data_IF_827084515252
#
_entry.id   IF_827084515252
#
_cell.length_a   1.000
_cell.length_b   1.000
_cell.length_c   1.000
_cell.angle_alpha   90.00
_cell.angle_beta   90.00
_cell.angle_gamma   90.00
#
_symmetry.space_group_name_H-M   'P 1'
#
loop_
_entity.id
_entity.type
_entity.pdbx_description
1 polymer ?
#
# COMPACT_ATOMS: atom_id res chain seq x y z
N UNK A 1 20.74 -1.00 -2.21
CA UNK A 1 20.86 -2.40 -2.03
C UNK A 1 19.88 -2.49 -3.54
N UNK A 2 19.57 -3.96 -2.88
CA UNK A 2 18.01 -4.80 -3.76
C UNK A 2 17.27 -4.44 -3.54
N UNK A 3 15.78 -3.81 -3.81
CA UNK A 3 14.49 -3.34 -4.04
C UNK A 3 14.04 -4.05 -4.83
N UNK A 4 12.57 -4.44 -4.74
CA UNK A 4 11.37 -4.62 -5.23
C UNK A 4 10.48 -4.05 -5.14
N UNK A 5 9.88 -2.65 -6.45
CA UNK A 5 9.46 -1.87 -6.58
C UNK A 5 7.48 -2.36 -6.01
N UNK A 6 6.85 -1.47 -5.31
CA UNK A 6 5.87 -1.50 -5.02
C UNK A 6 4.86 -0.50 -4.58
N UNK A 7 4.27 0.41 -5.43
CA UNK A 7 4.76 0.02 -6.99
C UNK A 7 5.83 0.81 -7.33
N UNK A 8 6.68 1.83 -6.66
CA UNK A 8 7.80 2.12 -7.46
C UNK A 8 8.60 1.80 -6.35
N UNK A 9 10.28 2.54 -6.27
CA UNK A 9 11.04 2.60 -5.02
C UNK A 9 11.26 3.41 -4.02
N UNK A 10 10.46 4.21 -4.20
CA UNK A 10 10.22 4.96 -3.10
C UNK A 10 8.99 4.97 -2.37
N UNK A 11 8.18 3.75 -2.80
CA UNK A 11 7.30 3.24 -1.97
C UNK A 11 7.57 1.46 -1.42
N UNK A 12 8.51 1.35 -1.54
CA UNK A 12 8.31 -0.55 -1.38
C UNK A 12 8.62 -0.87 0.14
N UNK A 13 8.27 -0.20 0.81
CA UNK A 13 8.83 -0.74 2.31
C UNK A 13 7.10 -1.37 3.05
N UNK A 14 5.76 -0.28 2.23
CA UNK A 14 4.58 -0.57 2.63
C UNK A 14 3.59 -2.22 2.93
N UNK A 15 3.74 -2.55 1.52
CA UNK A 15 3.74 -3.63 1.15
C UNK A 15 3.87 -4.87 1.85
N UNK A 16 5.49 -5.23 2.10
CA UNK A 16 6.57 -6.16 2.81
C UNK A 16 6.07 -6.06 4.18
N UNK A 17 6.39 -4.39 4.67
CA UNK A 17 5.66 -4.43 6.01
C UNK A 17 3.97 -5.06 6.85
N UNK A 18 3.36 -4.51 5.93
CA UNK A 18 2.08 -4.92 6.24
C UNK A 18 1.86 -6.44 6.25
N UNK A 19 2.54 -7.06 5.09
CA UNK A 19 2.52 -8.38 5.11
C UNK A 19 3.37 -9.45 6.53
N UNK A 20 4.20 -8.59 6.76
CA UNK A 20 5.50 -9.10 7.97
C UNK A 20 4.10 -8.93 9.25
N UNK A 21 3.81 -7.70 9.24
CA UNK A 21 2.46 -7.46 10.40
C UNK A 21 1.39 -8.60 10.36
N UNK A 22 1.20 -9.13 9.00
CA UNK A 22 0.40 -10.25 8.89
C UNK A 22 0.84 -11.78 9.83
N UNK A 23 2.07 -12.08 9.32
CA UNK A 23 2.42 -13.18 9.33
C UNK A 23 2.93 -13.40 11.24
N UNK A 24 3.68 -12.47 11.85
CA UNK A 24 3.93 -11.93 12.98
C UNK A 24 3.11 -11.89 14.30
N UNK A 25 2.13 -11.12 13.74
CA UNK A 25 0.90 -10.59 14.83
C UNK A 25 -0.27 -11.37 14.62
N UNK A 26 -0.36 -12.01 13.39
CA UNK A 26 -1.89 -12.98 13.61
C UNK A 26 -2.08 -13.92 12.93
N UNK A 27 -1.25 -14.33 12.11
CA UNK A 27 -0.76 -15.62 11.65
C UNK A 27 -0.27 -15.82 10.95
N UNK A 28 0.72 -17.18 10.89
CA UNK A 28 2.11 -17.64 9.68
C UNK A 28 1.46 -17.50 8.61
N UNK A 29 2.21 -16.88 7.15
CA UNK A 29 1.85 -16.45 6.37
C UNK A 29 2.19 -17.83 5.19
N UNK A 30 1.22 -18.50 4.82
CA UNK A 30 1.24 -19.85 3.98
C UNK A 30 1.64 -19.21 2.54
N UNK A 31 1.78 -20.10 1.42
CA UNK A 31 2.23 -19.97 0.21
C UNK A 31 0.70 -19.17 -0.51
N UNK A 32 -0.21 -19.86 0.18
CA UNK A 32 -1.86 -19.50 -0.18
C UNK A 32 -1.93 -17.87 0.39
N UNK A 33 -1.67 -17.74 1.37
CA UNK A 33 -1.78 -16.27 1.50
C UNK A 33 -0.86 -15.50 0.84
N UNK A 34 0.35 -15.34 0.52
CA UNK A 34 0.84 -14.95 -0.33
C UNK A 34 0.36 -14.41 -1.67
N UNK A 35 0.06 -15.38 -2.24
CA UNK A 35 -0.43 -15.61 -3.30
C UNK A 35 -2.19 -14.51 -3.36
N UNK A 36 -2.81 -15.13 -2.40
CA UNK A 36 -4.04 -13.77 -2.35
C UNK A 36 -4.12 -12.57 -1.90
N UNK A 37 -3.28 -12.42 -1.38
CA UNK A 37 -2.08 -10.73 -0.41
C UNK A 37 -1.78 -10.23 -1.97
N UNK A 38 -1.17 -10.68 -3.16
CA UNK A 38 -0.36 -9.99 -3.39
C UNK A 38 -1.37 -10.09 -5.28
N UNK A 39 -2.31 -10.78 -5.55
CA UNK A 39 -3.40 -11.08 -5.99
C UNK A 39 -4.61 -9.92 -5.45
N UNK A 40 -4.93 -9.73 -4.45
CA UNK A 40 -5.66 -8.41 -4.38
C UNK A 40 -4.93 -6.90 -4.65
N UNK A 41 -3.81 -6.84 -3.79
CA UNK A 41 -3.06 -5.60 -3.70
C UNK A 41 -2.74 -5.34 -5.46
N UNK A 42 -1.82 -6.16 -6.46
CA UNK A 42 -2.04 -6.09 -7.63
C UNK A 42 -3.05 -5.24 -8.69
N UNK A 43 -4.18 -5.77 -7.98
CA UNK A 43 -5.45 -5.86 -8.54
C UNK A 43 -5.92 -4.08 -8.02
N UNK A 44 -5.88 -3.84 -7.08
CA UNK A 44 -6.46 -2.21 -7.09
C UNK A 44 -5.01 -1.17 -7.14
N UNK A 45 -3.23 -1.50 -7.32
CA UNK A 45 -2.57 -1.36 -8.44
C UNK A 45 -2.86 -1.02 -10.14
N UNK A 46 -3.70 -1.73 -10.55
CA UNK A 46 -4.31 -1.88 -11.57
C UNK A 46 -5.16 -0.82 -12.18
N UNK A 47 -6.13 -0.72 -10.77
CA UNK A 47 -7.30 0.26 -11.00
C UNK A 47 -6.64 1.26 -11.32
N UNK A 48 -5.61 1.61 -10.04
CA UNK A 48 -4.70 3.25 -9.97
C UNK A 48 -4.25 3.44 -11.47
N UNK A 49 -3.34 2.30 -11.60
CA UNK A 49 -2.92 2.62 -13.05
C UNK A 49 -3.72 2.66 -14.32
N UNK A 50 -4.50 1.97 -14.17
CA UNK A 50 -5.28 2.27 -15.64
C UNK A 50 -5.89 3.61 -15.93
N UNK A 51 -6.79 4.30 -14.53
CA UNK A 51 -7.44 5.32 -14.57
C UNK A 51 -6.49 6.49 -13.91
N UNK A 52 -5.06 6.73 -13.85
CA UNK A 52 -4.38 7.43 -13.79
C UNK A 52 -2.66 7.31 -13.63
N UNK A 53 -1.80 8.25 -13.59
CA UNK A 53 -0.81 8.11 -13.39
C UNK A 53 -0.02 7.25 -11.89
N UNK A 54 1.06 5.97 -12.10
CA UNK A 54 1.48 5.98 -10.53
C UNK A 54 3.05 6.73 -10.25
N UNK A 55 2.77 7.57 -11.06
CA UNK A 55 4.82 8.30 -10.62
C UNK A 55 4.33 9.55 -10.41
N UNK A 56 5.63 9.40 -9.03
CA UNK A 56 5.51 10.59 -8.08
C UNK A 56 5.41 11.93 -8.83
N UNK A 57 6.35 11.81 -10.02
CA UNK A 57 6.46 13.26 -11.17
C UNK A 57 5.10 13.43 -11.65
N UNK A 58 4.03 12.72 -11.86
CA UNK A 58 2.77 13.24 -12.61
C UNK A 58 1.87 13.71 -11.96
N UNK A 59 1.96 12.76 -10.81
CA UNK A 59 0.42 13.18 -10.14
C UNK A 59 0.99 13.22 -8.43
N UNK A 60 1.92 13.30 -7.84
CA UNK A 60 2.33 13.72 -6.38
C UNK A 60 2.58 12.00 -5.72
N UNK A 61 3.22 11.89 -5.03
CA UNK A 61 3.32 11.03 -3.89
C UNK A 61 2.14 10.56 -3.52
N UNK A 62 1.17 10.64 -3.70
CA UNK A 62 -0.38 9.76 -4.08
C UNK A 62 -0.22 8.92 -4.64
N UNK A 63 0.72 9.10 -6.34
CA UNK A 63 0.34 8.01 -6.88
C UNK A 63 1.26 6.47 -6.66
N UNK A 64 2.79 7.24 -5.39
CA UNK A 64 3.51 6.01 -5.31
C UNK A 64 3.31 5.65 -3.64
N UNK A 65 3.08 6.27 -2.67
CA UNK A 65 3.06 6.13 -1.20
C UNK A 65 1.67 5.74 -1.52
N UNK A 66 0.42 6.79 -1.49
CA UNK A 66 -1.19 6.71 -1.48
C UNK A 66 -1.19 4.93 -1.71
N UNK A 67 -0.96 4.88 -3.49
CA UNK A 67 -0.81 3.86 -4.02
C UNK A 67 -0.75 2.19 -3.53
N UNK A 68 0.74 2.32 -3.21
CA UNK A 68 1.27 1.44 -2.42
C UNK A 68 0.34 0.95 -0.64
N UNK A 69 -0.28 1.81 0.28
CA UNK A 69 -0.91 2.42 1.07
C UNK A 69 -1.97 2.12 0.99
N UNK A 70 -2.80 2.01 -0.67
CA UNK A 70 -4.06 1.27 -0.39
C UNK A 70 -3.84 -0.33 -1.22
N UNK A 71 -2.64 -0.66 -2.11
CA UNK A 71 -2.93 -1.74 -2.34
C UNK A 71 -2.67 -2.96 -0.92
N UNK A 72 -1.89 -2.47 -0.22
CA UNK A 72 -1.29 -3.01 1.01
C UNK A 72 -2.62 -3.34 2.21
N UNK A 73 -4.09 -2.11 2.18
CA UNK A 73 -4.74 -2.25 2.91
C UNK A 73 -6.03 -3.39 2.35
N UNK A 74 -5.73 -3.40 1.27
CA UNK A 74 -6.78 -4.42 0.01
C UNK A 74 -5.88 -5.71 0.02
N UNK A 75 -5.22 -6.36 0.24
CA UNK A 75 -3.98 -7.22 0.35
C UNK A 75 -4.46 -7.83 1.73
N UNK A 76 -4.21 -6.95 2.89
CA UNK A 76 -4.59 -7.39 4.37
C UNK A 76 -6.18 -7.36 4.79
N UNK A 77 -7.09 -6.85 3.88
CA UNK A 77 -9.04 -7.12 4.03
C UNK A 77 -8.92 -8.47 2.96
N UNK A 78 -8.15 -9.12 2.19
CA UNK A 78 -8.58 -10.21 1.87
C UNK A 78 -7.68 -11.42 2.74
N UNK A 79 -6.58 -10.81 3.23
CA UNK A 79 -6.40 -11.73 3.99
C UNK A 79 -6.66 -11.95 5.47
N UNK A 80 -7.52 -11.28 5.93
CA UNK A 80 -8.61 -11.15 7.10
C UNK A 80 -10.11 -11.94 6.51
N UNK A 81 -10.26 -12.20 5.47
CA UNK A 81 -11.60 -12.71 5.18
C UNK A 81 -12.50 -11.97 4.52
N UNK A 82 -12.36 -10.36 4.19
CA UNK A 82 -13.46 -9.23 3.83
C UNK A 82 -13.59 -9.34 2.48
N UNK A 83 -15.13 -9.35 2.63
CA UNK A 83 -15.94 -9.26 0.94
C UNK A 83 -15.23 -8.66 0.03
N UNK A 84 -15.60 -8.43 -1.27
CA UNK A 84 -14.66 -7.77 -1.97
C UNK A 84 -15.40 -6.27 -1.74
N UNK A 85 -16.22 -6.11 -1.73
CA UNK A 85 -16.77 -4.54 -1.10
C UNK A 85 -15.65 -4.05 -0.01
N UNK A 86 -15.44 -4.84 1.40
CA UNK A 86 -14.88 -4.66 2.02
C UNK A 86 -13.44 -4.14 1.53
N UNK A 87 -12.86 -5.24 0.80
CA UNK A 87 -11.28 -5.16 0.43
C UNK A 87 -11.33 -3.50 -0.62
N UNK A 88 -12.25 -3.58 -1.54
CA UNK A 88 -12.44 -2.15 -2.27
C UNK A 88 -12.49 -0.87 -0.84
N UNK A 89 -13.39 -1.08 0.18
CA UNK A 89 -13.52 -0.03 0.94
C UNK A 89 -12.04 0.44 2.02
N UNK A 90 -11.41 -0.91 1.97
CA UNK A 90 -9.89 -1.08 2.80
C UNK A 90 -9.42 0.41 2.26
N UNK A 91 -8.85 -0.51 0.50
CA UNK A 91 -8.54 -0.27 -0.41
C UNK A 91 -8.55 1.69 -0.51
N UNK A 92 -9.92 2.22 -0.74
CA UNK A 92 -10.45 3.39 -0.73
C UNK A 92 -10.07 4.16 0.27
N UNK A 93 -10.31 4.10 1.86
CA UNK A 93 -10.25 4.56 3.07
C UNK A 93 -8.55 4.88 3.01
N UNK A 94 -7.64 3.88 2.83
CA UNK A 94 -5.96 3.76 2.52
C UNK A 94 -5.83 5.12 1.47
N UNK A 95 -6.28 5.38 0.72
CA UNK A 95 -5.96 6.04 -0.63
C UNK A 95 -6.57 7.57 -0.15
N UNK A 96 -7.90 7.67 0.13
CA UNK A 96 -8.21 8.88 0.74
C UNK A 96 -7.46 9.82 1.72
N UNK A 97 -6.54 9.03 2.96
CA UNK A 97 -5.62 10.00 3.81
C UNK A 97 -4.16 9.92 3.30
N UNK A 98 -4.24 9.57 1.60
CA UNK A 98 -3.13 10.26 1.10
C UNK A 98 -3.23 10.96 -0.10
N UNK A 99 -4.38 11.75 -0.20
CA UNK A 99 -5.10 12.58 -1.55
C UNK A 99 -4.11 13.91 -1.26
N UNK A 100 -3.71 14.40 -2.20
CA UNK A 100 -2.96 15.49 -1.86
C UNK A 100 -1.66 15.46 -2.07
N UNK A 101 -1.00 14.46 -1.37
CA UNK A 101 0.42 13.97 -1.31
C UNK A 101 1.12 14.44 -2.08
N UNK A 102 2.12 15.82 -1.99
CA UNK A 102 2.79 15.80 -3.26
C UNK A 102 4.08 15.31 -2.86
N UNK A 103 5.31 15.23 -4.17
CA UNK A 103 6.60 14.57 -4.60
C UNK A 103 7.38 15.80 -4.56
N UNK A 104 7.83 16.59 -3.11
CA UNK A 104 9.09 17.42 -2.66
C UNK A 104 9.85 16.99 -1.71
N UNK A 105 10.87 15.49 -2.24
CA UNK A 105 11.51 15.34 -1.51
C UNK A 105 12.88 16.33 -1.08
N UNK A 106 13.60 16.07 0.31
CA UNK A 106 14.49 17.11 0.41
C UNK A 106 16.18 17.00 -0.41
N UNK A 107 16.16 17.67 -1.21
CA UNK A 107 17.64 17.70 -1.89
C UNK A 107 17.67 16.55 -3.20
N UNK A 108 15.97 16.00 -3.30
CA UNK A 108 15.90 15.47 -4.38
C UNK A 108 15.94 13.69 -4.06
N UNK A 109 16.41 13.78 -2.75
CA UNK A 109 16.44 12.49 -2.13
C UNK A 109 15.90 11.34 -2.12
N UNK A 110 15.57 9.83 -2.03
CA UNK A 110 14.70 9.01 -1.72
C UNK A 110 14.47 8.74 -0.10
N UNK A 111 14.90 9.74 0.87
CA UNK A 111 15.14 9.66 2.12
C UNK A 111 14.07 10.31 3.00
N UNK A 112 14.21 11.66 2.68
CA UNK A 112 13.62 12.77 3.58
C UNK A 112 12.15 13.41 2.47
N UNK A 113 10.89 13.26 2.71
CA UNK A 113 10.47 12.22 3.89
C UNK A 113 9.58 11.15 3.49
N UNK A 114 10.21 10.39 2.24
CA UNK A 114 10.20 9.00 1.66
C UNK A 114 10.15 8.19 2.82
N UNK A 115 10.97 8.02 3.90
CA UNK A 115 11.51 6.79 4.94
C UNK A 115 10.11 6.95 5.56
N UNK A 116 9.85 7.90 6.36
CA UNK A 116 9.17 8.05 7.45
C UNK A 116 7.32 7.64 6.59
N UNK A 117 7.73 8.18 5.43
CA UNK A 117 6.31 8.06 4.63
C UNK A 117 5.85 6.54 4.38
N UNK A 118 6.75 5.69 4.23
CA UNK A 118 6.54 4.61 4.30
C UNK A 118 5.97 3.76 5.75
N UNK A 119 6.22 3.90 6.40
CA UNK A 119 6.02 3.96 7.84
C UNK A 119 4.68 3.88 8.56
N UNK A 120 4.50 5.46 8.03
CA UNK A 120 3.27 5.64 8.26
C UNK A 120 2.12 5.36 7.34
N UNK A 121 1.84 5.00 6.21
CA UNK A 121 1.56 4.86 5.10
C UNK A 121 1.41 2.79 5.83
N UNK A 122 2.29 2.23 5.86
CA UNK A 122 2.24 0.46 6.49
C UNK A 122 0.85 0.66 7.93
N UNK A 123 1.51 1.68 8.61
CA UNK A 123 0.20 1.73 10.05
C UNK A 123 -1.31 2.39 9.27
N UNK A 124 -1.10 3.39 8.21
CA UNK A 124 -2.53 3.61 7.99
C UNK A 124 -3.32 2.62 7.27
N UNK A 125 -2.36 1.95 6.42
CA UNK A 125 -3.38 0.17 5.51
C UNK A 125 -3.90 -0.39 6.47
N UNK A 126 -3.01 -0.95 7.66
CA UNK A 126 -3.70 -1.59 8.70
C UNK A 126 -4.56 -0.89 9.42
N UNK A 127 -5.03 0.18 9.62
CA UNK A 127 -5.99 1.14 10.55
C UNK A 127 -7.09 0.79 9.41
N UNK A 128 -7.00 1.31 8.35
CA UNK A 128 -8.03 1.56 6.99
C UNK A 128 -8.55 -0.40 6.53
N UNK A 129 -7.66 -1.51 6.66
CA UNK A 129 -8.64 -2.95 7.10
C UNK A 129 -9.52 -2.48 8.10
N UNK A 130 -8.95 -2.28 9.06
CA UNK A 130 -9.88 -2.60 10.56
C UNK A 130 -10.68 -1.76 10.56
N UNK A 131 -10.87 -0.48 9.53
CA UNK A 131 -12.01 0.39 9.62
C UNK A 131 -13.12 -0.35 8.23
N UNK A 132 -12.84 -1.15 7.91
CA UNK A 132 -13.31 -1.94 6.93
C UNK A 132 -14.41 -2.81 7.00
N UNK A 133 -13.78 -3.40 8.21
CA UNK A 133 -14.08 -5.26 8.72
C UNK A 133 -15.15 -4.76 9.90
#
# INVERSE_FOLDING_TARGET
GRVVTAPTNGACGIIPAVLAYYDKFIQTVTEKDYIRYFAASGAIGGLYKRNASISGAEVGCQGEVGVACSMAAAGLAELMGGSPEQVCMAAEIAMEHNLGLTCDPVAGQVQVPCIERNGIAAVKAINSTRMAL
#
